data_IF_836364546802
#
_entry.id   IF_836364546802
#
_cell.length_a   1.000
_cell.length_b   1.000
_cell.length_c   1.000
_cell.angle_alpha   90.00
_cell.angle_beta   90.00
_cell.angle_gamma   90.00
#
_symmetry.space_group_name_H-M   'P 1'
#
loop_
_entity.id
_entity.type
_entity.pdbx_description
1 polymer ?
#
# COMPACT_ATOMS: atom_id res chain seq x y z
N UNK A 1 43.25 -21.09 -17.72
CA UNK A 1 41.91 -20.57 -17.08
C UNK A 1 41.65 -19.67 -17.43
N UNK A 2 40.10 -19.24 -17.62
CA UNK A 2 39.47 -18.08 -17.96
C UNK A 2 38.71 -18.36 -16.50
N UNK A 3 38.58 -17.52 -15.94
CA UNK A 3 37.45 -17.18 -14.46
C UNK A 3 36.29 -16.70 -14.86
N UNK A 4 35.13 -17.19 -15.19
CA UNK A 4 34.28 -16.22 -15.34
C UNK A 4 32.66 -15.75 -14.48
N UNK A 5 33.08 -14.91 -14.10
CA UNK A 5 32.88 -13.90 -12.98
C UNK A 5 31.05 -13.98 -13.65
N UNK A 6 29.93 -14.60 -12.69
CA UNK A 6 28.67 -13.90 -12.59
C UNK A 6 28.84 -12.86 -11.83
N UNK A 7 27.89 -12.00 -11.99
CA UNK A 7 27.43 -10.68 -11.58
C UNK A 7 26.35 -11.02 -11.27
N UNK A 8 25.86 -11.16 -9.97
CA UNK A 8 24.08 -11.04 -9.79
C UNK A 8 23.77 -9.79 -9.68
N UNK A 9 22.53 -9.58 -10.79
CA UNK A 9 22.22 -8.12 -10.64
C UNK A 9 20.65 -7.53 -9.29
N UNK A 10 21.11 -7.03 -8.66
CA UNK A 10 20.15 -6.51 -8.20
C UNK A 10 18.82 -6.67 -8.64
N UNK A 11 17.79 -7.09 -7.53
CA UNK A 11 16.27 -6.75 -8.38
C UNK A 11 15.57 -5.58 -7.67
N UNK A 12 15.30 -4.50 -8.82
CA UNK A 12 14.35 -3.39 -8.73
C UNK A 12 13.20 -3.93 -8.37
N UNK A 13 12.67 -3.31 -7.17
CA UNK A 13 11.44 -3.87 -7.09
C UNK A 13 10.36 -2.68 -7.55
N UNK A 14 9.21 -3.35 -8.23
CA UNK A 14 8.41 -2.98 -9.13
C UNK A 14 7.18 -2.47 -8.24
N UNK A 15 6.64 -1.21 -8.51
CA UNK A 15 5.45 -0.59 -7.48
C UNK A 15 4.05 -2.09 -8.57
N UNK A 16 3.40 -2.41 -7.37
CA UNK A 16 2.03 -3.15 -8.31
C UNK A 16 0.72 -2.69 -8.15
N UNK A 17 0.10 -2.74 -9.01
CA UNK A 17 -1.36 -2.12 -8.82
C UNK A 17 -1.98 -2.85 -7.71
N UNK A 18 -2.72 -2.44 -6.54
CA UNK A 18 -3.42 -3.35 -5.30
C UNK A 18 -4.90 -3.46 -5.43
N UNK A 19 -5.29 -2.18 -5.62
CA UNK A 19 -7.05 -2.26 -5.66
C UNK A 19 -6.98 -0.65 -5.64
N UNK A 20 -8.51 -0.07 -5.59
CA UNK A 20 -8.90 1.46 -5.94
C UNK A 20 -10.26 1.29 -5.22
N UNK A 21 -10.54 2.64 -4.52
CA UNK A 21 -11.72 2.54 -3.67
C UNK A 21 -12.11 4.03 -3.73
N UNK A 22 -13.53 4.15 -4.43
CA UNK A 22 -14.08 5.95 -4.16
C UNK A 22 -13.90 6.06 -2.27
N UNK A 23 -13.65 7.55 -2.19
CA UNK A 23 -13.75 8.11 -1.14
C UNK A 23 -15.09 7.72 -0.34
N UNK A 24 -16.41 7.92 -1.45
CA UNK A 24 -17.24 7.80 -0.54
C UNK A 24 -17.95 6.57 -0.95
N UNK A 25 -17.39 5.47 -0.83
CA UNK A 25 -17.75 4.13 -0.54
C UNK A 25 -18.46 3.82 -0.16
N UNK A 26 -19.62 2.42 -0.58
CA UNK A 26 -20.95 1.86 0.40
C UNK A 26 -20.17 0.66 1.20
N UNK A 27 -18.78 0.58 1.60
CA UNK A 27 -17.93 0.02 2.76
C UNK A 27 -17.37 0.96 3.80
N UNK A 28 -17.33 2.58 3.31
CA UNK A 28 -17.18 3.58 4.35
C UNK A 28 -17.73 3.84 5.10
N UNK A 29 -17.20 4.30 6.95
CA UNK A 29 -18.27 4.88 7.94
C UNK A 29 -18.86 6.04 7.16
N UNK A 30 -20.40 6.26 7.34
CA UNK A 30 -20.87 7.34 6.96
C UNK A 30 -20.84 8.30 8.70
N UNK A 31 -20.05 9.77 8.09
CA UNK A 31 -20.12 10.65 8.71
C UNK A 31 -21.36 10.77 9.72
N UNK A 32 -22.63 10.60 9.54
CA UNK A 32 -23.90 10.83 9.68
C UNK A 32 -24.53 10.06 10.94
N UNK A 33 -24.15 8.62 10.79
CA UNK A 33 -24.20 7.78 11.81
C UNK A 33 -23.00 7.29 13.13
N UNK A 34 -22.13 8.34 13.16
CA UNK A 34 -21.00 8.21 13.92
C UNK A 34 -21.59 8.82 15.59
N UNK A 35 -22.64 9.29 15.34
CA UNK A 35 -22.95 9.97 16.79
C UNK A 35 -22.08 11.65 17.41
N UNK A 36 -22.09 11.47 18.44
CA UNK A 36 -21.25 12.82 18.90
C UNK A 36 -19.93 12.28 18.87
N UNK A 37 -19.25 11.96 18.31
CA UNK A 37 -18.11 11.05 18.38
C UNK A 37 -18.07 10.76 16.50
N UNK A 38 -16.78 11.27 15.89
CA UNK A 38 -16.87 11.05 14.26
C UNK A 38 -16.63 9.53 14.44
N UNK A 39 -16.21 8.93 12.72
CA UNK A 39 -15.83 7.98 12.42
C UNK A 39 -14.39 8.00 12.63
N UNK A 40 -13.96 7.09 12.38
CA UNK A 40 -12.03 7.16 12.31
C UNK A 40 -11.64 7.54 11.20
N UNK A 41 -10.65 8.50 11.07
CA UNK A 41 -10.30 9.20 9.97
C UNK A 41 -8.99 8.73 9.48
N UNK A 42 -8.72 8.25 8.00
CA UNK A 42 -7.63 7.96 7.34
C UNK A 42 -6.71 8.80 6.76
N UNK A 43 -5.58 8.61 6.34
CA UNK A 43 -4.73 9.19 5.28
C UNK A 43 -5.17 8.07 3.99
N UNK A 44 -4.40 8.62 2.48
CA UNK A 44 -4.57 7.77 1.72
C UNK A 44 -3.96 6.12 1.98
N UNK A 45 -2.93 6.10 2.52
CA UNK A 45 -2.17 5.18 3.00
C UNK A 45 -2.56 4.32 4.04
N UNK A 46 -3.39 4.66 5.33
CA UNK A 46 -4.18 3.73 6.08
C UNK A 46 -5.12 2.97 5.38
N UNK A 47 -6.09 4.14 4.77
CA UNK A 47 -7.31 3.59 4.22
C UNK A 47 -7.04 2.49 2.71
N UNK A 48 -5.63 2.59 1.89
CA UNK A 48 -5.52 0.92 1.18
C UNK A 48 -4.65 -0.14 2.55
N UNK A 49 -4.53 0.11 3.35
CA UNK A 49 -4.30 -0.91 4.65
C UNK A 49 -5.41 -1.72 5.42
N UNK A 50 -6.61 -0.47 5.59
CA UNK A 50 -7.54 -1.18 5.70
C UNK A 50 -8.31 -2.07 4.89
N UNK A 51 -8.30 -1.69 3.67
CA UNK A 51 -9.03 -2.01 2.37
C UNK A 51 -8.40 -3.55 2.25
N UNK A 52 -6.84 -3.12 2.38
CA UNK A 52 -6.24 -4.51 1.30
C UNK A 52 -5.10 -5.27 2.28
N UNK A 53 -4.86 -4.51 3.40
CA UNK A 53 -4.79 -5.24 4.80
C UNK A 53 -2.74 -4.97 4.47
N UNK A 54 -1.91 -5.37 5.08
CA UNK A 54 -0.70 -4.67 5.69
C UNK A 54 -0.45 -3.42 6.87
N UNK A 55 0.80 -3.19 6.24
CA UNK A 55 0.92 -1.74 6.24
C UNK A 55 0.99 -0.64 5.87
N UNK A 56 -0.01 0.81 6.07
CA UNK A 56 -0.20 1.88 5.71
C UNK A 56 1.18 2.31 4.74
N UNK A 57 2.24 2.00 5.66
CA UNK A 57 3.54 2.79 4.76
C UNK A 57 4.02 1.96 3.74
N UNK A 58 3.19 0.67 3.46
CA UNK A 58 4.07 -0.35 2.37
C UNK A 58 3.24 0.43 1.08
N UNK A 59 2.07 1.22 1.07
CA UNK A 59 1.27 1.66 0.35
C UNK A 59 1.60 2.71 -0.40
N UNK A 60 2.00 2.77 -1.84
CA UNK A 60 1.69 4.41 -2.56
C UNK A 60 0.58 4.33 -3.27
N UNK A 61 0.18 5.55 -3.10
CA UNK A 61 -1.18 6.39 -3.77
C UNK A 61 -1.18 7.17 -4.83
N UNK A 62 -2.38 6.90 -5.76
CA UNK A 62 -2.18 7.77 -6.78
C UNK A 62 -3.97 8.22 -7.00
N UNK A 63 -4.52 9.48 -7.38
CA UNK A 63 -5.86 9.91 -8.17
C UNK A 63 -5.81 9.77 -9.41
N UNK A 64 -4.96 9.73 -10.04
CA UNK A 64 -4.67 9.65 -11.68
C UNK A 64 -4.80 8.33 -12.31
N UNK A 65 -5.19 7.08 -11.90
CA UNK A 65 -5.21 5.79 -12.04
C UNK A 65 -4.48 5.13 -11.62
N UNK A 66 -4.34 3.62 -12.36
CA UNK A 66 -4.11 2.14 -12.08
C UNK A 66 -2.97 1.91 -12.57
N UNK A 67 -1.94 2.86 -13.52
CA UNK A 67 -1.25 2.84 -14.16
C UNK A 67 0.09 3.65 -12.96
N UNK A 68 1.26 2.28 -12.97
CA UNK A 68 2.30 2.72 -12.41
C UNK A 68 3.21 4.12 -12.52
N UNK A 69 2.86 4.56 -14.36
CA UNK A 69 3.13 5.88 -14.47
C UNK A 69 2.68 7.03 -14.14
N UNK A 70 0.89 6.27 -13.58
CA UNK A 70 0.52 7.44 -13.09
C UNK A 70 0.56 7.90 -12.02
N UNK A 71 1.07 7.17 -10.75
CA UNK A 71 1.50 7.32 -9.15
C UNK A 71 2.11 9.03 -9.23
N UNK A 72 1.28 9.61 -8.54
CA UNK A 72 1.38 11.20 -8.06
C UNK A 72 2.06 11.42 -6.63
N UNK A 73 1.54 10.05 -5.48
CA UNK A 73 1.34 10.33 -4.15
C UNK A 73 0.60 11.06 -3.73
N UNK A 74 -0.71 11.34 -3.99
CA UNK A 74 -1.83 12.37 -3.67
C UNK A 74 -2.93 11.18 -3.63
N UNK A 75 -3.95 11.68 -2.52
CA UNK A 75 -5.05 11.00 -2.42
C UNK A 75 -6.36 12.04 -2.36
N UNK A 76 -7.29 11.53 -2.43
CA UNK A 76 -8.88 12.04 -2.66
C UNK A 76 -8.64 12.00 -1.19
N UNK A 77 -10.06 12.94 -0.39
CA UNK A 77 -10.35 13.21 1.00
C UNK A 77 -11.31 13.73 0.90
N UNK A 78 -12.77 13.43 1.81
CA UNK A 78 -13.18 14.31 2.66
C UNK A 78 -13.33 15.29 3.08
N UNK A 79 -13.46 16.58 3.25
CA UNK A 79 -13.10 17.41 4.36
C UNK A 79 -13.95 18.26 5.01
N UNK A 80 -14.19 17.85 6.23
CA UNK A 80 -15.58 18.00 6.69
C UNK A 80 -16.07 19.19 6.62
N UNK A 81 -17.14 19.95 6.20
CA UNK A 81 -18.07 21.19 5.98
C UNK A 81 -17.10 21.74 4.54
N UNK A 82 -16.81 20.95 3.75
CA UNK A 82 -15.83 21.70 2.53
C UNK A 82 -16.09 20.68 1.35
N UNK A 83 -15.60 19.63 1.67
CA UNK A 83 -15.96 18.54 0.51
C UNK A 83 -14.70 18.09 -0.15
N UNK A 84 -14.91 17.37 -0.88
CA UNK A 84 -13.73 16.99 -2.23
C UNK A 84 -12.20 17.77 -2.02
N UNK A 85 -11.28 16.93 -1.90
CA UNK A 85 -9.76 17.56 -1.94
C UNK A 85 -8.74 16.87 -1.95
N UNK A 86 -7.60 17.25 -2.90
CA UNK A 86 -6.66 16.43 -3.02
C UNK A 86 -5.25 16.79 -1.98
N UNK A 87 -4.75 15.93 -1.48
CA UNK A 87 -3.48 15.83 -0.47
C UNK A 87 -3.06 15.03 -0.83
N UNK A 88 -1.39 15.37 0.28
CA UNK A 88 -0.40 14.18 -0.12
C UNK A 88 -1.09 12.48 0.31
N UNK A 89 -0.80 11.83 0.06
CA UNK A 89 -1.04 10.58 0.40
C UNK A 89 -0.85 9.85 1.81
N UNK A 90 0.00 10.76 2.46
CA UNK A 90 0.07 10.50 4.13
C UNK A 90 -0.70 11.64 4.89
N UNK A 91 -1.26 12.91 3.85
CA UNK A 91 -2.25 14.06 4.34
C UNK A 91 -2.91 13.45 5.90
N UNK A 92 -2.36 13.67 6.83
CA UNK A 92 -3.25 13.77 8.67
C UNK A 92 -3.91 14.99 8.81
N UNK A 93 -5.22 15.25 8.97
CA UNK A 93 -6.12 16.40 9.27
C UNK A 93 -7.01 15.25 10.42
N UNK A 94 -6.93 14.73 11.22
CA UNK A 94 -7.68 14.09 12.53
C UNK A 94 -7.68 14.58 13.61
N UNK A 95 -9.19 14.51 14.61
CA UNK A 95 -9.19 15.31 15.43
C UNK A 95 -9.33 13.53 16.49
N UNK A 96 -8.11 13.71 17.34
CA UNK A 96 -8.08 12.30 18.33
C UNK A 96 -8.18 11.21 17.28
N UNK A 97 -8.11 10.88 16.29
CA UNK A 97 -7.64 9.94 15.25
C UNK A 97 -9.06 9.99 14.24
N UNK A 98 -10.25 10.63 15.28
CA UNK A 98 -11.74 10.82 14.45
C UNK A 98 -11.78 11.72 12.92
N UNK A 99 -12.79 11.37 12.48
CA UNK A 99 -13.59 12.66 11.66
C UNK A 99 -13.84 13.95 12.25
N UNK A 100 -14.42 13.72 13.38
CA UNK A 100 -15.09 14.72 14.02
C UNK A 100 -15.16 14.83 15.52
N UNK A 101 -14.84 15.21 16.52
CA UNK A 101 -15.63 15.02 18.22
C UNK A 101 -14.61 14.56 18.81
N UNK A 102 -14.74 14.24 19.96
CA UNK A 102 -15.97 14.55 20.81
C UNK A 102 -17.09 16.24 20.89
N UNK A 103 -17.56 16.12 20.13
CA UNK A 103 -18.59 17.62 20.33
C UNK A 103 -19.33 17.63 21.75
N UNK A 104 -19.25 18.64 22.34
CA UNK A 104 -20.45 18.96 23.61
C UNK A 104 -21.62 19.63 22.98
N UNK A 105 -21.21 20.46 21.77
CA UNK A 105 -21.72 21.87 21.03
C UNK A 105 -22.04 22.11 19.93
N UNK A 106 -21.86 20.65 19.06
CA UNK A 106 -22.05 20.66 17.78
C UNK A 106 -21.14 20.42 17.01
N UNK A 107 -20.92 19.77 15.37
CA UNK A 107 -20.06 19.48 14.54
C UNK A 107 -19.12 20.84 13.60
N UNK A 108 -18.35 21.37 14.55
CA UNK A 108 -17.68 22.76 14.58
C UNK A 108 -16.34 21.83 13.93
N UNK A 109 -16.26 22.28 12.21
CA UNK A 109 -15.48 21.81 11.23
C UNK A 109 -13.81 22.26 11.58
N UNK A 110 -13.50 22.74 12.98
CA UNK A 110 -12.41 23.17 12.86
C UNK A 110 -11.86 22.18 14.13
N UNK A 111 -10.58 21.31 13.74
CA UNK A 111 -9.69 20.37 15.37
C UNK A 111 -9.13 21.42 16.07
N UNK A 112 -8.68 21.07 16.66
CA UNK A 112 -7.61 21.88 17.68
C UNK A 112 -6.77 22.81 17.00
N UNK A 113 -6.01 22.63 16.13
CA UNK A 113 -5.03 23.37 15.26
C UNK A 113 -5.82 24.36 13.59
N UNK A 114 -6.86 24.20 14.35
CA UNK A 114 -7.13 25.30 13.11
C UNK A 114 -7.71 24.64 11.59
N UNK A 115 -7.74 23.45 11.72
CA UNK A 115 -7.41 22.75 9.93
C UNK A 115 -9.05 21.85 10.03
N UNK A 116 -9.80 21.73 8.90
CA UNK A 116 -10.61 21.16 8.85
C UNK A 116 -10.57 19.34 8.93
N UNK A 117 -11.22 18.94 9.49
CA UNK A 117 -10.94 17.02 9.36
C UNK A 117 -11.04 16.59 8.06
N UNK A 118 -10.16 15.59 7.72
CA UNK A 118 -9.59 14.91 6.60
C UNK A 118 -10.24 13.70 6.58
N UNK A 119 -10.82 12.70 5.44
CA UNK A 119 -10.59 11.81 5.70
C UNK A 119 -10.24 10.82 4.05
N UNK A 120 -9.67 10.36 3.89
CA UNK A 120 -9.72 9.56 2.43
C UNK A 120 -10.36 7.96 2.33
N UNK A 121 -11.31 7.75 3.34
CA UNK A 121 -12.43 6.70 3.85
C UNK A 121 -13.33 7.70 4.82
N UNK A 122 -14.65 8.21 3.84
CA UNK A 122 -16.02 8.30 4.47
C UNK A 122 -16.78 8.96 3.73
N UNK A 123 -18.27 8.48 4.20
CA UNK A 123 -19.25 9.15 3.30
C UNK A 123 -19.85 10.61 3.95
N UNK A 124 -19.28 11.28 3.65
CA UNK A 124 -19.76 12.82 3.56
C UNK A 124 -20.21 13.61 2.90
N UNK A 125 -19.40 13.62 2.37
CA UNK A 125 -20.24 15.36 1.08
C UNK A 125 -19.68 14.98 -0.27
N UNK A 126 -18.84 13.91 -0.34
CA UNK A 126 -18.27 12.99 -1.76
C UNK A 126 -19.25 12.80 -2.53
N UNK A 127 -20.60 12.55 -2.28
CA UNK A 127 -21.76 11.28 -3.13
C UNK A 127 -21.68 11.51 -4.50
N UNK A 128 -21.23 10.79 -5.18
CA UNK A 128 -21.30 10.50 -6.82
C UNK A 128 -19.89 11.33 -7.61
N UNK A 129 -19.23 12.02 -6.28
CA UNK A 129 -17.93 12.59 -7.09
C UNK A 129 -17.29 11.76 -7.83
N UNK A 130 -16.85 10.66 -7.62
CA UNK A 130 -15.85 9.74 -8.32
C UNK A 130 -14.78 9.88 -7.48
N UNK A 131 -14.52 10.04 -6.61
CA UNK A 131 -13.13 10.74 -5.77
C UNK A 131 -12.23 9.45 -5.44
N UNK A 132 -11.76 8.70 -6.65
CA UNK A 132 -11.28 7.37 -6.53
C UNK A 132 -9.57 7.77 -6.59
N UNK A 133 -9.37 6.75 -5.64
CA UNK A 133 -7.34 6.15 -4.96
C UNK A 133 -7.80 5.29 -5.23
N UNK A 134 -6.24 5.26 -6.00
CA UNK A 134 -5.43 4.00 -6.52
C UNK A 134 -4.48 3.55 -5.76
N UNK A 135 -4.29 2.31 -4.77
CA UNK A 135 -3.44 1.58 -3.83
C UNK A 135 -2.23 1.11 -4.87
N UNK A 136 -1.13 0.97 -4.75
CA UNK A 136 0.14 -0.04 -5.42
C UNK A 136 0.87 0.18 -3.71
N UNK A 137 1.53 -1.29 -4.01
CA UNK A 137 2.80 -1.42 -2.85
C UNK A 137 3.87 -2.00 -3.95
N UNK A 138 4.86 -2.11 -3.53
CA UNK A 138 5.81 -2.91 -3.84
C UNK A 138 5.57 -4.30 -3.86
N UNK A 139 5.57 -5.00 -5.06
CA UNK A 139 5.75 -6.43 -4.81
C UNK A 139 7.03 -7.20 -4.65
N UNK A 140 7.55 -7.66 -3.79
CA UNK A 140 8.91 -8.33 -3.48
C UNK A 140 8.13 -9.74 -3.89
N UNK A 141 8.57 -9.69 -5.62
CA UNK A 141 9.07 -10.71 -6.49
C UNK A 141 8.23 -11.94 -5.79
N UNK A 142 6.83 -12.71 -6.18
CA UNK A 142 6.54 -13.64 -5.75
C UNK A 142 7.26 -14.73 -5.96
N UNK A 143 7.97 -15.58 -5.36
CA UNK A 143 9.58 -16.18 -5.33
C UNK A 143 10.03 -16.93 -6.12
N UNK A 144 10.14 -16.40 -7.36
CA UNK A 144 11.27 -17.09 -8.35
C UNK A 144 12.09 -17.98 -7.48
N UNK A 145 11.91 -19.44 -7.72
CA UNK A 145 13.12 -19.75 -7.33
C UNK A 145 14.65 -19.16 -8.40
N UNK A 146 15.34 -18.61 -7.63
CA UNK A 146 16.62 -17.83 -7.64
C UNK A 146 17.33 -18.63 -8.88
N UNK A 147 18.14 -18.09 -9.87
CA UNK A 147 18.54 -18.77 -10.77
C UNK A 147 19.96 -19.56 -10.37
N UNK A 148 20.03 -18.81 -8.97
CA UNK A 148 21.46 -19.12 -8.06
C UNK A 148 20.23 -21.10 -7.18
N UNK A 149 19.86 -21.12 -7.03
CA UNK A 149 19.13 -22.45 -6.11
C UNK A 149 18.80 -23.60 -7.03
N UNK A 150 18.80 -23.01 -8.55
CA UNK A 150 19.07 -24.06 -9.41
C UNK A 150 20.50 -24.25 -9.69
N UNK A 151 21.49 -23.47 -9.59
CA UNK A 151 22.91 -23.84 -9.68
C UNK A 151 23.25 -24.68 -8.79
N UNK A 152 23.20 -23.94 -7.28
CA UNK A 152 23.19 -24.59 -6.12
C UNK A 152 22.83 -26.42 -6.02
N UNK A 153 21.95 -26.57 -6.54
CA UNK A 153 21.51 -28.39 -6.73
C UNK A 153 21.62 -28.85 -7.56
N UNK A 154 22.32 -28.31 -9.13
CA UNK A 154 22.89 -29.03 -9.64
C UNK A 154 24.47 -28.92 -9.78
N UNK A 155 24.67 -27.92 -8.80
CA UNK A 155 26.30 -28.37 -8.45
C UNK A 155 26.61 -29.38 -7.02
N UNK A 156 25.39 -29.48 -6.70
CA UNK A 156 25.53 -30.14 -5.54
C UNK A 156 25.51 -31.98 -5.73
N UNK A 157 24.47 -31.90 -6.52
CA UNK A 157 24.35 -33.45 -7.35
C UNK A 157 25.31 -33.62 -7.97
N UNK A 158 26.04 -32.97 -8.75
CA UNK A 158 26.83 -33.26 -9.64
C UNK A 158 28.39 -33.45 -9.28
N UNK A 159 28.67 -32.75 -7.94
CA UNK A 159 29.60 -33.25 -7.02
C UNK A 159 29.69 -34.56 -6.50
N UNK A 160 28.28 -35.19 -5.65
CA UNK A 160 27.56 -35.74 -5.24
C UNK A 160 27.68 -36.97 -6.09
N UNK A 161 27.58 -36.97 -7.42
CA UNK A 161 27.51 -38.20 -8.12
C UNK A 161 29.17 -38.09 -8.79
N UNK A 162 29.86 -37.21 -9.17
CA UNK A 162 31.28 -37.19 -9.72
C UNK A 162 32.13 -38.31 -8.28
N UNK A 163 32.08 -38.04 -6.79
CA UNK A 163 32.16 -38.63 -5.80
C UNK A 163 31.95 -40.33 -5.98
N UNK A 164 30.64 -40.32 -6.37
CA UNK A 164 30.22 -41.96 -6.07
C UNK A 164 31.02 -42.25 -7.31
N UNK A 165 31.41 -41.72 -8.56
CA UNK A 165 32.17 -42.21 -9.86
C UNK A 165 33.52 -42.43 -9.29
N UNK A 166 34.32 -41.43 -8.83
CA UNK A 166 35.49 -41.54 -8.27
C UNK A 166 35.94 -42.94 -7.42
N UNK A 167 35.33 -43.03 -6.80
CA UNK A 167 35.31 -44.46 -5.83
C UNK A 167 34.97 -45.60 -6.58
N UNK A 168 34.08 -46.21 -6.98
CA UNK A 168 34.02 -47.07 -8.20
C UNK A 168 35.31 -47.15 -8.88
N UNK A 169 35.72 -46.36 -9.77
CA UNK A 169 36.95 -46.22 -10.79
C UNK A 169 38.27 -46.72 -9.54
N UNK A 170 38.26 -46.41 -8.69
CA UNK A 170 39.54 -46.39 -7.40
C UNK A 170 39.41 -48.39 -7.10
N UNK A 171 38.31 -49.22 -7.04
CA UNK A 171 37.88 -50.27 -6.81
C UNK A 171 37.76 -51.19 -7.52
N UNK A 172 38.25 -51.09 -9.34
CA UNK A 172 38.31 -51.91 -10.71
C UNK A 172 40.09 -51.32 -10.64
#
# INVERSE_FOLDING_TARGET
MAATTFAAGAANAALVFVGSWDVYDAGAPAWSEAGQTGPLAYTGQEAAALLFGGNAADYVISTAGNQVANVNFQAWYDVIGVGGSQFAQGYSAKYLGQYYGPTSDGYCCVNDDGLHAASAYVRDNLEGDNAINYAFREDGVAPVPEPASWALMISGFGMAGAMVRRRKAALA
#
